data_IF_252377273824
#
_entry.id   IF_252377273824
#
_cell.length_a   1.000
_cell.length_b   1.000
_cell.length_c   1.000
_cell.angle_alpha   90.00
_cell.angle_beta   90.00
_cell.angle_gamma   90.00
#
_symmetry.space_group_name_H-M   'P 1'
#
loop_
_entity.id
_entity.type
_entity.pdbx_description
1 polymer ?
#
# COMPACT_ATOMS: atom_id res chain seq x y z
N UNK A 1 -1.30 19.77 -25.87
CA UNK A 1 -2.68 20.46 -25.76
C UNK A 1 -2.56 21.92 -26.29
N UNK A 2 -3.28 22.19 -26.97
CA UNK A 2 -3.68 23.41 -27.99
C UNK A 2 -3.17 24.82 -26.92
N UNK A 3 -2.41 25.67 -28.13
CA UNK A 3 -2.53 27.11 -27.44
C UNK A 3 -3.42 27.73 -27.10
N UNK A 4 -4.65 27.22 -27.72
CA UNK A 4 -6.08 28.13 -27.76
C UNK A 4 -6.69 28.04 -26.06
N UNK A 5 -6.30 26.67 -25.42
CA UNK A 5 -6.74 27.06 -24.46
C UNK A 5 -5.90 27.20 -22.77
N UNK A 6 -4.80 27.38 -23.41
CA UNK A 6 -3.72 28.26 -22.77
C UNK A 6 -4.30 29.74 -23.04
N UNK A 7 -4.38 30.18 -24.28
CA UNK A 7 -4.68 31.54 -24.49
C UNK A 7 -6.08 32.38 -24.10
N UNK A 8 -7.11 31.39 -24.02
CA UNK A 8 -8.30 31.83 -23.54
C UNK A 8 -8.49 31.46 -21.76
N UNK A 9 -7.60 31.11 -21.22
CA UNK A 9 -7.73 30.53 -19.46
C UNK A 9 -6.66 31.95 -19.25
N UNK A 10 -5.81 32.02 -19.87
CA UNK A 10 -5.05 33.47 -19.73
C UNK A 10 -5.75 34.52 -20.03
N UNK A 11 -6.71 34.54 -20.63
CA UNK A 11 -7.42 36.14 -21.34
C UNK A 11 -8.25 36.63 -19.69
N UNK A 12 -8.67 35.51 -19.43
CA UNK A 12 -10.11 35.95 -18.28
C UNK A 12 -9.75 36.13 -17.39
N UNK A 13 -8.20 36.81 -16.74
CA UNK A 13 -7.65 36.53 -15.68
C UNK A 13 -6.09 36.33 -15.26
N UNK A 14 -5.21 36.48 -14.51
CA UNK A 14 -3.54 36.69 -14.70
C UNK A 14 -3.54 35.23 -13.97
N UNK A 15 -4.49 34.36 -14.76
CA UNK A 15 -3.94 32.54 -13.59
C UNK A 15 -3.07 32.26 -15.00
N UNK A 16 -1.63 31.67 -14.34
CA UNK A 16 -1.06 30.76 -15.22
C UNK A 16 -0.76 29.15 -15.08
N UNK A 17 -1.77 28.72 -15.69
CA UNK A 17 -2.21 27.40 -16.32
C UNK A 17 -0.54 26.83 -16.93
N UNK A 18 0.09 25.77 -15.88
CA UNK A 18 1.24 25.08 -17.08
C UNK A 18 1.42 23.37 -16.77
N UNK A 19 1.38 22.81 -17.79
CA UNK A 19 0.87 21.55 -17.97
C UNK A 19 2.40 20.71 -18.68
N UNK A 20 2.77 19.45 -18.28
CA UNK A 20 3.69 18.70 -18.71
C UNK A 20 4.10 18.50 -20.34
N UNK A 21 5.12 18.53 -21.08
CA UNK A 21 5.23 18.24 -22.84
C UNK A 21 4.79 17.25 -23.17
N UNK A 22 4.16 17.01 -24.53
CA UNK A 22 4.76 15.93 -25.44
C UNK A 22 4.33 16.34 -26.70
N UNK A 23 4.52 15.64 -27.74
CA UNK A 23 5.44 15.91 -29.26
C UNK A 23 4.25 16.88 -30.07
N UNK A 24 4.18 17.57 -30.89
CA UNK A 24 3.87 18.50 -31.71
C UNK A 24 3.28 17.80 -32.72
N UNK A 25 1.63 17.25 -33.23
CA UNK A 25 1.44 16.57 -34.56
C UNK A 25 0.32 16.22 -34.40
N UNK A 26 -1.22 17.12 -34.54
CA UNK A 26 -2.39 16.86 -34.58
C UNK A 26 -3.40 17.98 -33.81
N UNK A 27 -4.26 18.62 -34.52
CA UNK A 27 -5.37 19.78 -34.03
C UNK A 27 -6.21 18.92 -33.78
N UNK A 28 -6.19 18.32 -32.28
CA UNK A 28 -7.68 17.90 -31.26
C UNK A 28 -8.39 19.38 -31.06
N UNK A 29 -9.89 18.83 -31.60
CA UNK A 29 -11.29 19.61 -30.96
C UNK A 29 -11.39 19.74 -29.98
N UNK A 30 -12.11 20.69 -28.84
CA UNK A 30 -12.12 20.87 -27.75
C UNK A 30 -13.92 20.30 -27.28
N UNK A 31 -13.89 19.71 -28.04
CA UNK A 31 -15.55 18.84 -28.40
C UNK A 31 -15.28 17.61 -28.15
N UNK A 32 -14.33 17.07 -28.59
CA UNK A 32 -14.14 15.61 -28.42
C UNK A 32 -13.39 15.27 -27.01
N UNK A 33 -12.93 15.96 -26.20
CA UNK A 33 -12.05 15.98 -24.82
C UNK A 33 -12.99 15.28 -23.97
N UNK A 34 -12.25 14.19 -23.77
CA UNK A 34 -13.08 13.19 -23.27
C UNK A 34 -12.44 12.96 -21.76
N UNK A 35 -11.02 13.15 -21.25
CA UNK A 35 -11.15 13.54 -19.76
C UNK A 35 -9.45 14.51 -20.11
N UNK A 36 -9.96 14.93 -18.73
CA UNK A 36 -9.37 16.40 -18.50
C UNK A 36 -9.02 16.65 -16.76
N UNK A 37 -7.13 16.37 -16.80
CA UNK A 37 -6.56 17.10 -15.40
C UNK A 37 -6.10 17.95 -15.15
N UNK A 38 -6.44 18.72 -14.15
CA UNK A 38 -5.64 19.73 -13.61
C UNK A 38 -4.85 19.83 -12.61
N UNK A 39 -4.20 19.79 -12.97
CA UNK A 39 -2.52 19.94 -11.43
C UNK A 39 -1.52 18.71 -12.23
N UNK A 40 -0.13 18.36 -11.71
CA UNK A 40 0.06 18.67 -10.00
C UNK A 40 0.41 20.13 -10.19
N UNK A 41 0.71 20.81 -10.91
CA UNK A 41 1.92 22.73 -10.88
C UNK A 41 0.64 23.52 -11.02
N UNK A 42 -0.27 23.05 -11.73
CA UNK A 42 -1.93 24.37 -10.82
C UNK A 42 -2.13 24.62 -9.65
N UNK A 43 -1.36 25.92 -9.41
CA UNK A 43 -1.66 26.20 -8.09
C UNK A 43 -2.53 27.21 -8.11
N UNK A 44 -3.86 27.25 -9.14
CA UNK A 44 -5.18 28.21 -8.83
C UNK A 44 -6.28 27.57 -9.79
N UNK A 45 -7.09 27.56 -9.72
CA UNK A 45 -8.09 27.37 -10.52
C UNK A 45 -9.82 28.63 -10.02
N UNK A 46 -10.00 29.01 -10.79
CA UNK A 46 -11.03 30.17 -11.13
C UNK A 46 -12.25 29.65 -10.85
N UNK A 47 -13.69 29.57 -10.24
CA UNK A 47 -15.02 29.99 -10.80
C UNK A 47 -15.09 29.82 -12.50
N UNK A 48 -14.45 30.77 -13.03
CA UNK A 48 -14.99 31.42 -14.46
C UNK A 48 -13.89 29.63 -15.13
N UNK A 49 -13.01 29.38 -14.99
CA UNK A 49 -12.07 28.50 -15.24
C UNK A 49 -13.37 26.98 -15.40
N UNK A 50 -13.94 26.82 -14.20
CA UNK A 50 -15.04 25.89 -14.02
C UNK A 50 -15.96 25.30 -14.83
N UNK A 51 -16.45 27.33 -14.94
CA UNK A 51 -17.33 27.25 -16.00
C UNK A 51 -17.14 27.13 -17.39
N UNK A 52 -16.14 27.43 -17.89
CA UNK A 52 -15.14 27.32 -18.98
C UNK A 52 -15.29 25.66 -19.65
N UNK A 53 -14.92 24.79 -18.44
CA UNK A 53 -14.82 23.55 -18.89
C UNK A 53 -15.69 23.03 -19.24
N UNK A 54 -16.46 22.81 -18.56
CA UNK A 54 -18.08 22.35 -18.03
C UNK A 54 -18.95 23.02 -19.48
N UNK A 55 -18.82 24.35 -20.58
CA UNK A 55 -19.26 24.74 -21.99
C UNK A 55 -18.54 24.22 -22.74
N UNK A 56 -17.17 24.16 -22.43
CA UNK A 56 -15.98 23.95 -23.67
C UNK A 56 -15.85 22.39 -23.95
N UNK A 57 -16.04 21.37 -23.03
CA UNK A 57 -16.26 19.84 -22.98
C UNK A 57 -17.08 19.41 -23.22
N UNK A 58 -18.00 19.49 -23.73
CA UNK A 58 -19.14 18.21 -23.74
C UNK A 58 -19.24 16.84 -23.57
N UNK A 59 -18.00 16.55 -24.39
CA UNK A 59 -18.05 15.23 -24.40
C UNK A 59 -17.10 14.53 -23.19
N UNK A 60 -17.15 15.32 -22.29
CA UNK A 60 -16.38 14.87 -20.36
C UNK A 60 -16.70 13.56 -20.64
N UNK A 61 -16.15 12.79 -20.15
CA UNK A 61 -16.35 12.10 -19.79
C UNK A 61 -15.93 11.57 -17.94
N UNK A 62 -14.41 12.28 -18.11
CA UNK A 62 -13.11 11.89 -17.06
C UNK A 62 -13.02 13.51 -16.17
N UNK A 63 -13.10 14.09 -15.11
CA UNK A 63 -12.23 14.99 -14.96
C UNK A 63 -11.65 14.63 -13.45
N UNK A 64 -10.25 15.17 -12.93
CA UNK A 64 -9.77 15.16 -11.93
C UNK A 64 -9.03 16.78 -11.35
N UNK A 65 -8.91 16.78 -10.14
CA UNK A 65 -7.93 17.93 -10.01
C UNK A 65 -7.01 17.69 -8.49
N UNK A 66 -5.78 18.06 -9.12
CA UNK A 66 -4.34 17.73 -8.28
C UNK A 66 -3.74 19.24 -7.98
N UNK A 67 -3.47 19.12 -7.14
CA UNK A 67 -2.26 19.98 -6.50
C UNK A 67 -2.17 21.38 -6.85
N UNK A 68 -3.59 21.83 -6.56
CA UNK A 68 -3.96 23.28 -6.50
C UNK A 68 -3.35 23.83 -4.96
N UNK A 69 -2.97 25.10 -4.76
CA UNK A 69 -2.47 25.46 -3.27
C UNK A 69 -2.77 26.63 -2.84
N UNK A 70 -3.52 27.96 -3.10
CA UNK A 70 -4.09 28.85 -2.74
C UNK A 70 -5.18 29.85 -3.05
N UNK A 71 -6.07 29.64 -2.28
CA UNK A 71 -6.90 30.73 -1.95
C UNK A 71 -6.89 31.98 -0.89
N UNK A 72 -6.76 33.44 -0.79
CA UNK A 72 -5.58 34.79 0.04
C UNK A 72 -5.95 34.25 1.73
N UNK A 73 -5.10 35.03 2.16
CA UNK A 73 -3.85 36.10 2.09
C UNK A 73 -3.45 36.04 3.86
N UNK A 74 -3.56 34.82 4.07
CA UNK A 74 -3.16 34.69 5.58
C UNK A 74 -1.84 33.30 5.55
N UNK A 75 -1.39 33.49 4.39
CA UNK A 75 -0.02 32.43 3.57
C UNK A 75 1.51 32.43 4.27
N UNK A 76 1.19 33.47 5.92
CA UNK A 76 2.21 33.91 6.24
C UNK A 76 2.89 32.62 7.58
N UNK A 77 1.93 32.09 8.23
CA UNK A 77 1.93 30.84 9.13
C UNK A 77 2.81 30.01 8.24
N UNK A 78 3.90 29.66 7.97
CA UNK A 78 4.53 28.63 6.72
C UNK A 78 4.85 27.61 7.84
N UNK A 79 4.80 26.27 7.73
CA UNK A 79 5.54 25.42 7.29
C UNK A 79 4.86 24.42 8.62
N UNK A 80 3.61 23.51 8.45
CA UNK A 80 3.50 21.88 8.52
C UNK A 80 3.24 21.29 7.37
N UNK A 81 4.36 20.81 6.61
CA UNK A 81 4.53 19.51 5.89
C UNK A 81 3.28 19.25 4.73
N UNK A 82 3.96 19.21 3.36
CA UNK A 82 3.14 18.34 2.44
C UNK A 82 1.77 17.53 2.24
N UNK A 83 0.77 18.63 2.14
CA UNK A 83 -0.29 17.74 2.13
C UNK A 83 -1.07 18.35 0.56
N UNK A 84 -1.75 17.75 0.24
CA UNK A 84 -2.96 17.97 -1.42
C UNK A 84 -4.59 18.62 -0.31
N UNK A 85 -4.58 19.17 -1.27
CA UNK A 85 -5.88 20.51 -0.41
C UNK A 85 -6.70 21.46 -1.54
N UNK A 86 -8.08 21.20 -2.03
CA UNK A 86 -9.27 22.20 -2.16
C UNK A 86 -9.83 22.44 -1.08
N UNK A 87 -9.39 23.45 -0.12
CA UNK A 87 -11.04 23.88 1.40
C UNK A 87 -11.52 24.55 0.83
N UNK A 88 -12.00 25.35 -0.41
CA UNK A 88 -12.53 26.48 -0.43
C UNK A 88 -13.30 26.28 -1.78
N UNK A 89 -13.53 24.87 -2.50
CA UNK A 89 -14.58 24.85 -3.52
C UNK A 89 -16.19 25.61 -3.24
N UNK A 90 -16.59 26.18 -4.24
CA UNK A 90 -17.94 26.10 -4.08
C UNK A 90 -18.37 25.37 -4.51
N UNK A 91 -19.55 25.01 -3.84
CA UNK A 91 -20.15 23.13 -4.49
C UNK A 91 -21.41 23.52 -4.65
N UNK A 92 -21.96 24.96 -4.56
CA UNK A 92 -23.19 25.38 -5.42
C UNK A 92 -22.76 25.52 -6.48
N UNK A 93 -21.85 26.14 -7.12
CA UNK A 93 -21.35 26.29 -8.43
C UNK A 93 -21.19 25.15 -8.75
N UNK A 94 -20.34 24.10 -8.39
CA UNK A 94 -20.19 22.56 -9.00
C UNK A 94 -21.20 21.76 -8.90
N UNK A 95 -22.76 22.01 -7.97
CA UNK A 95 -23.39 21.19 -8.78
C UNK A 95 -24.49 22.14 -9.54
N UNK A 96 -24.47 22.98 -9.48
CA UNK A 96 -24.78 23.92 -10.81
C UNK A 96 -24.78 23.34 -12.23
N UNK A 97 -23.53 23.19 -12.29
CA UNK A 97 -22.89 22.86 -13.78
C UNK A 97 -22.51 21.49 -14.03
N UNK A 98 -21.78 20.66 -13.26
CA UNK A 98 -21.33 19.44 -12.97
C UNK A 98 -22.35 18.20 -13.03
N UNK A 99 -23.23 18.28 -12.41
CA UNK A 99 -24.68 17.41 -11.86
C UNK A 99 -25.15 17.17 -13.57
N UNK A 100 -25.48 18.66 -14.31
CA UNK A 100 -25.45 18.36 -16.04
C UNK A 100 -24.92 18.20 -17.17
N UNK A 101 -23.14 17.83 -16.62
CA UNK A 101 -22.94 16.98 -17.57
C UNK A 101 -23.04 15.43 -18.02
N UNK A 102 -23.70 15.30 -19.11
CA UNK A 102 -24.41 14.42 -19.81
C UNK A 102 -24.11 13.27 -19.80
N UNK A 103 -22.23 13.41 -19.43
CA UNK A 103 -21.07 12.38 -19.69
C UNK A 103 -19.92 11.71 -18.56
N UNK A 104 -20.26 12.99 -17.72
CA UNK A 104 -19.41 12.72 -16.29
C UNK A 104 -19.60 11.58 -15.77
N UNK A 105 -18.74 10.23 -16.49
CA UNK A 105 -19.08 9.15 -15.55
C UNK A 105 -18.00 8.61 -13.89
N UNK A 106 -17.29 9.53 -13.85
CA UNK A 106 -16.77 9.56 -12.79
C UNK A 106 -16.03 10.99 -12.00
N UNK A 107 -15.84 10.83 -10.99
CA UNK A 107 -15.43 12.04 -10.22
C UNK A 107 -14.58 12.09 -8.99
N UNK A 108 -13.56 12.39 -8.70
CA UNK A 108 -12.58 12.76 -7.40
C UNK A 108 -12.30 14.13 -7.50
N UNK A 109 -12.82 14.02 -6.59
CA UNK A 109 -13.09 14.81 -4.79
C UNK A 109 -12.27 14.88 -3.45
N UNK A 110 -11.23 14.15 -3.55
CA UNK A 110 -10.52 13.80 -2.38
C UNK A 110 -9.58 14.85 -2.63
N UNK A 111 -9.70 14.79 -0.84
CA UNK A 111 -8.60 15.95 -0.01
C UNK A 111 -9.24 17.49 -0.05
N UNK A 112 -10.67 17.41 -0.30
CA UNK A 112 -11.69 18.55 -0.28
C UNK A 112 -12.23 18.72 0.77
N UNK A 113 -12.89 20.08 1.41
CA UNK A 113 -14.14 20.01 2.30
C UNK A 113 -15.61 19.53 1.82
N UNK A 114 -15.53 18.70 1.11
CA UNK A 114 -17.12 18.01 0.93
C UNK A 114 -17.66 17.76 2.03
N UNK A 115 -18.56 18.01 1.88
CA UNK A 115 -19.82 17.51 3.28
C UNK A 115 -20.54 16.61 2.65
N UNK A 116 -21.43 15.29 3.21
CA UNK A 116 -22.38 14.89 2.87
C UNK A 116 -22.96 14.58 1.95
N UNK A 117 -23.83 15.94 2.50
CA UNK A 117 -24.95 16.49 1.56
C UNK A 117 -24.70 16.72 0.24
N UNK A 118 -22.98 17.12 0.38
CA UNK A 118 -22.85 17.59 -1.56
C UNK A 118 -22.65 16.35 -2.00
N UNK A 119 -21.86 15.39 -1.54
CA UNK A 119 -21.74 14.09 -1.97
C UNK A 119 -23.34 13.19 -2.27
N UNK A 120 -24.18 13.32 -1.54
CA UNK A 120 -25.57 12.86 -1.81
C UNK A 120 -25.82 13.84 -3.04
N UNK A 121 -25.93 15.21 -2.65
CA UNK A 121 -26.66 15.86 -4.04
C UNK A 121 -26.30 15.71 -5.52
N UNK A 122 -24.43 15.29 -5.26
CA UNK A 122 -23.85 15.19 -6.94
C UNK A 122 -24.82 13.83 -7.50
N UNK A 123 -24.33 13.07 -6.54
CA UNK A 123 -24.91 11.85 -6.70
C UNK A 123 -26.27 11.50 -7.13
N UNK A 124 -27.15 12.00 -6.07
CA UNK A 124 -28.82 12.02 -6.67
C UNK A 124 -29.34 12.76 -7.97
N UNK A 125 -28.46 13.82 -8.19
CA UNK A 125 -28.73 14.49 -8.84
C UNK A 125 -28.18 14.80 -10.69
N UNK A 126 -27.38 13.75 -10.90
CA UNK A 126 -26.70 13.82 -12.07
C UNK A 126 -26.83 11.87 -11.91
N UNK A 127 -27.45 11.94 -13.65
CA UNK A 127 -27.96 11.34 -14.29
C UNK A 127 -26.90 9.85 -14.62
N UNK A 128 -25.40 10.90 -14.72
CA UNK A 128 -24.53 10.56 -15.94
C UNK A 128 -23.71 9.68 -14.60
N UNK A 129 -23.23 10.27 -13.17
CA UNK A 129 -22.34 9.75 -12.29
C UNK A 129 -22.36 8.82 -11.33
N UNK A 130 -21.39 7.71 -11.64
CA UNK A 130 -21.59 6.69 -11.25
C UNK A 130 -20.46 6.45 -10.38
N UNK A 131 -19.56 6.81 -9.91
CA UNK A 131 -18.57 7.12 -8.88
C UNK A 131 -17.92 8.24 -8.88
N UNK A 132 -17.57 8.10 -7.53
CA UNK A 132 -17.25 9.19 -6.65
C UNK A 132 -16.31 8.94 -5.80
N UNK A 133 -15.22 9.09 -5.75
CA UNK A 133 -13.70 9.54 -5.14
C UNK A 133 -13.43 10.94 -4.43
N UNK A 134 -14.21 10.55 -2.95
CA UNK A 134 -13.48 11.41 -1.67
C UNK A 134 -13.05 11.26 -0.70
N UNK A 135 -11.77 10.66 -0.67
CA UNK A 135 -10.36 9.82 -0.07
C UNK A 135 -9.89 11.31 1.14
N UNK A 136 -9.73 11.29 2.28
CA UNK A 136 -9.01 12.40 3.12
C UNK A 136 -10.05 13.86 2.75
N UNK A 137 -11.11 13.46 3.01
CA UNK A 137 -11.95 14.84 2.83
C UNK A 137 -12.30 14.95 4.47
N UNK A 138 -12.05 15.93 5.33
CA UNK A 138 -12.12 15.70 6.75
C UNK A 138 -13.54 16.50 7.47
N UNK A 139 -14.70 17.07 6.47
CA UNK A 139 -16.01 17.30 6.63
C UNK A 139 -16.53 16.17 6.20
N UNK A 140 -16.14 15.06 5.38
CA UNK A 140 -16.84 14.08 4.96
C UNK A 140 -16.65 12.95 6.12
N UNK A 141 -15.41 13.21 6.95
CA UNK A 141 -14.84 11.83 7.57
C UNK A 141 -15.21 12.29 8.77
N UNK A 142 -15.48 13.42 9.64
CA UNK A 142 -15.49 13.44 10.65
C UNK A 142 -16.73 13.13 11.38
N UNK A 143 -17.86 12.56 10.55
CA UNK A 143 -19.13 12.06 10.93
C UNK A 143 -19.70 11.08 11.41
N UNK A 144 -20.37 10.60 12.11
CA UNK A 144 -20.71 9.57 12.58
C UNK A 144 -20.61 8.03 12.03
N UNK A 145 -19.48 6.97 12.39
CA UNK A 145 -19.23 5.68 11.94
C UNK A 145 -20.73 5.06 11.67
N UNK A 146 -21.52 5.28 12.45
CA UNK A 146 -23.02 4.27 13.03
C UNK A 146 -23.91 4.81 11.80
N UNK A 147 -23.85 5.61 11.13
CA UNK A 147 -24.93 6.04 10.33
C UNK A 147 -24.50 4.66 8.30
N UNK A 148 -25.57 4.34 8.29
CA UNK A 148 -25.56 3.34 7.02
C UNK A 148 -25.70 4.36 6.28
N UNK A 149 -24.93 4.44 5.33
CA UNK A 149 -25.05 5.46 4.08
C UNK A 149 -25.42 4.59 3.05
N UNK A 150 -26.70 5.29 2.84
CA UNK A 150 -27.73 5.08 1.84
C UNK A 150 -27.62 5.80 0.73
N UNK A 151 -26.40 5.95 -0.14
CA UNK A 151 -26.08 5.94 -1.40
C UNK A 151 -27.37 5.67 -2.95
N UNK A 152 -27.69 6.44 -3.53
CA UNK A 152 -28.08 5.71 -4.82
C UNK A 152 -27.74 4.78 -5.63
N UNK A 153 -28.68 3.28 -5.66
CA UNK A 153 -28.44 2.14 -6.38
C UNK A 153 -27.46 2.59 -7.70
N UNK A 154 -26.89 1.82 -7.98
CA UNK A 154 -25.85 1.21 -8.75
C UNK A 154 -24.65 3.23 -8.74
N UNK A 155 -24.36 3.32 -7.61
CA UNK A 155 -22.82 4.26 -7.56
C UNK A 155 -22.37 4.19 -6.75
N UNK A 156 -21.23 4.60 -6.66
CA UNK A 156 -19.94 4.05 -5.73
C UNK A 156 -19.43 5.28 -4.67
N UNK A 157 -19.47 4.72 -3.92
CA UNK A 157 -18.53 6.47 -3.19
C UNK A 157 -17.19 5.57 -2.53
N UNK A 158 -15.98 5.98 -3.07
CA UNK A 158 -15.07 5.66 -2.15
C UNK A 158 -14.42 6.25 -1.64
N UNK A 159 -14.56 6.88 -0.05
CA UNK A 159 -14.17 7.13 0.84
C UNK A 159 -13.08 6.53 1.97
N UNK A 160 -12.64 7.55 3.19
CA UNK A 160 -12.20 6.85 4.00
C UNK A 160 -12.70 5.30 5.36
N UNK A 161 -14.20 5.85 5.33
CA UNK A 161 -15.06 5.14 6.03
C UNK A 161 -15.63 3.79 4.87
N UNK A 162 -15.24 4.00 3.95
CA UNK A 162 -16.36 2.68 3.08
C UNK A 162 -15.09 1.79 2.75
N UNK A 163 -15.34 0.46 3.11
CA UNK A 163 -14.59 -0.59 2.54
C UNK A 163 -15.16 -0.72 1.48
N UNK A 164 -13.99 -0.47 0.66
CA UNK A 164 -13.78 -0.49 -0.91
C UNK A 164 -13.95 -1.81 -1.46
N UNK A 165 -13.53 -2.93 -0.86
CA UNK A 165 -13.35 -4.07 -1.15
C UNK A 165 -15.09 -4.74 -1.19
N UNK A 166 -15.65 -4.68 0.31
CA UNK A 166 -16.55 -4.95 0.51
C UNK A 166 -17.46 -4.35 -0.28
N UNK A 167 -17.49 -2.69 -0.47
CA UNK A 167 -18.69 -2.14 -1.76
C UNK A 167 -18.34 -2.57 -3.17
N UNK A 168 -17.33 -3.14 -3.45
CA UNK A 168 -17.22 -3.39 -4.69
C UNK A 168 -17.73 -5.18 -5.10
N UNK A 169 -17.17 -5.89 -3.77
CA UNK A 169 -17.96 -7.54 -3.26
C UNK A 169 -19.45 -7.18 -3.49
N UNK A 170 -20.05 -6.33 -3.14
CA UNK A 170 -21.41 -5.95 -3.14
C UNK A 170 -21.89 -5.68 -4.33
N UNK A 171 -21.41 -4.55 -4.99
CA UNK A 171 -21.38 -4.70 -6.89
C UNK A 171 -21.54 -6.23 -7.32
N UNK A 172 -20.46 -7.10 -6.98
CA UNK A 172 -20.55 -8.42 -7.73
C UNK A 172 -20.70 -9.26 -7.01
N UNK A 173 -21.84 -9.22 -6.13
CA UNK A 173 -22.80 -10.06 -5.55
C UNK A 173 -22.90 -11.85 -5.80
N UNK A 174 -23.09 -11.87 -7.17
CA UNK A 174 -23.37 -12.87 -7.79
C UNK A 174 -21.43 -13.73 -8.29
N UNK A 175 -20.41 -13.25 -8.00
CA UNK A 175 -19.05 -13.21 -8.67
C UNK A 175 -18.02 -14.10 -7.65
N UNK A 176 -17.76 -12.95 -6.50
CA UNK A 176 -17.02 -13.04 -5.94
C UNK A 176 -17.01 -13.69 -4.56
N UNK A 177 -16.33 -14.74 -4.27
CA UNK A 177 -16.58 -15.67 -2.70
C UNK A 177 -15.65 -14.72 -1.68
N UNK A 178 -14.80 -14.12 -2.01
CA UNK A 178 -13.79 -13.40 -1.26
C UNK A 178 -13.91 -12.06 -1.47
N UNK A 179 -13.98 -11.35 -0.50
CA UNK A 179 -13.72 -9.34 -0.73
C UNK A 179 -12.35 -8.62 -1.10
N UNK A 180 -11.36 -9.74 -0.92
CA UNK A 180 -10.14 -9.80 -1.14
C UNK A 180 -9.75 -9.93 -2.79
N UNK A 181 -10.13 -10.34 -3.42
CA UNK A 181 -10.02 -11.55 -5.23
C UNK A 181 -11.04 -10.67 -6.03
N UNK A 182 -11.50 -9.07 -5.76
CA UNK A 182 -12.87 -8.41 -6.61
C UNK A 182 -12.48 -7.93 -8.18
N UNK A 183 -11.13 -7.27 -8.17
CA UNK A 183 -10.47 -6.92 -9.30
C UNK A 183 -10.11 -8.38 -10.52
N UNK A 184 -9.26 -9.36 -9.72
CA UNK A 184 -8.89 -10.12 -10.35
C UNK A 184 -10.34 -11.43 -10.82
N UNK A 185 -11.25 -11.18 -10.32
CA UNK A 185 -12.46 -11.99 -10.47
C UNK A 185 -13.02 -11.35 -11.96
N UNK A 186 -13.08 -10.15 -11.40
CA UNK A 186 -13.86 -9.29 -12.59
C UNK A 186 -13.04 -8.86 -13.77
N UNK A 187 -11.43 -9.14 -13.74
CA UNK A 187 -10.62 -9.49 -15.02
C UNK A 187 -10.85 -10.42 -15.75
N UNK A 188 -11.29 -11.49 -15.18
CA UNK A 188 -11.10 -12.81 -15.31
C UNK A 188 -13.18 -12.92 -16.18
N UNK A 189 -13.68 -12.04 -16.01
CA UNK A 189 -15.04 -12.38 -16.66
C UNK A 189 -15.16 -12.53 -17.92
N UNK A 190 -15.58 -13.38 -18.81
CA UNK A 190 -16.37 -13.35 -20.30
C UNK A 190 -16.85 -12.16 -21.02
N UNK A 191 -18.39 -12.15 -19.88
CA UNK A 191 -19.16 -11.44 -20.20
C UNK A 191 -19.16 -10.15 -18.99
N UNK A 192 -18.78 -8.67 -19.29
CA UNK A 192 -18.53 -7.83 -18.62
C UNK A 192 -19.94 -6.89 -18.94
N UNK A 193 -20.83 -6.80 -17.76
CA UNK A 193 -21.24 -5.84 -17.74
C UNK A 193 -21.01 -4.58 -18.15
N UNK A 194 -21.50 -3.27 -19.01
CA UNK A 194 -20.66 -2.18 -19.25
C UNK A 194 -21.06 -1.13 -18.08
N UNK A 195 -21.75 -1.46 -17.16
CA UNK A 195 -21.34 -0.01 -15.96
C UNK A 195 -21.18 -1.05 -14.93
N UNK A 196 -20.23 -2.14 -15.59
CA UNK A 196 -19.69 -2.57 -14.41
C UNK A 196 -18.22 -2.57 -14.29
N UNK A 197 -18.06 -2.78 -15.69
CA UNK A 197 -16.60 -2.56 -16.12
C UNK A 197 -15.82 -0.63 -16.23
N UNK A 198 -17.22 -0.19 -16.82
CA UNK A 198 -16.76 1.14 -16.55
C UNK A 198 -16.48 2.10 -14.94
N UNK A 199 -16.99 1.11 -14.20
CA UNK A 199 -17.01 1.53 -12.10
C UNK A 199 -15.57 0.89 -12.18
N UNK A 200 -15.49 -0.37 -12.38
CA UNK A 200 -14.03 -1.21 -12.27
C UNK A 200 -12.99 -0.89 -12.79
N UNK A 201 -12.93 -0.21 -13.99
CA UNK A 201 -11.63 0.54 -14.72
C UNK A 201 -11.39 1.94 -14.20
N UNK A 202 -12.30 2.61 -13.28
CA UNK A 202 -12.51 3.96 -12.88
C UNK A 202 -11.62 3.40 -11.54
N UNK A 203 -12.21 2.38 -10.63
CA UNK A 203 -11.43 2.35 -9.43
C UNK A 203 -10.38 1.90 -9.58
N UNK A 204 -10.07 0.95 -10.58
CA UNK A 204 -8.69 0.70 -10.63
C UNK A 204 -7.32 1.59 -10.95
N UNK A 205 -7.65 2.77 -11.75
CA UNK A 205 -7.41 3.32 -12.43
C UNK A 205 -6.79 4.69 -11.36
N UNK A 206 -8.13 4.89 -10.52
CA UNK A 206 -7.79 5.69 -9.20
C UNK A 206 -6.50 5.29 -8.01
N UNK A 207 -6.69 3.43 -7.67
CA UNK A 207 -5.99 3.16 -6.70
C UNK A 207 -4.53 2.99 -7.33
N UNK A 208 -4.42 2.98 -8.77
CA UNK A 208 -3.32 2.30 -9.78
C UNK A 208 -2.72 3.40 -10.26
N UNK A 209 -3.17 5.36 -9.84
CA UNK A 209 -2.35 6.07 -10.20
C UNK A 209 -0.54 6.53 -9.42
N UNK A 210 -1.06 6.61 -8.06
CA UNK A 210 0.31 6.68 -7.41
C UNK A 210 1.25 5.97 -7.53
N UNK A 211 0.54 4.04 -7.59
CA UNK A 211 1.28 3.02 -7.99
C UNK A 211 2.52 2.89 -9.04
N UNK A 212 1.41 3.34 -10.38
CA UNK A 212 2.09 3.64 -11.95
C UNK A 212 2.83 4.31 -12.00
N UNK A 213 2.81 5.61 -11.33
CA UNK A 213 4.09 6.44 -11.47
C UNK A 213 5.22 6.21 -10.80
N UNK A 214 4.56 5.04 -9.69
CA UNK A 214 6.14 4.97 -8.91
C UNK A 214 6.80 3.90 -9.91
N UNK A 215 6.20 2.72 -10.28
CA UNK A 215 6.38 1.97 -10.44
C UNK A 215 7.10 2.43 -12.14
N UNK A 216 6.96 3.34 -13.11
CA UNK A 216 7.35 4.17 -14.11
C UNK A 216 9.01 4.34 -13.31
N UNK A 217 8.81 5.52 -12.55
CA UNK A 217 10.25 5.93 -11.62
C UNK A 217 11.06 4.85 -11.46
N UNK A 218 10.62 3.94 -10.78
CA UNK A 218 11.57 2.68 -10.59
C UNK A 218 11.93 2.24 -11.81
N UNK A 219 11.79 2.65 -12.85
CA UNK A 219 12.45 2.19 -14.22
C UNK A 219 13.31 3.15 -14.89
N UNK A 220 13.55 4.49 -13.84
CA UNK A 220 14.57 5.25 -14.46
C UNK A 220 16.16 5.28 -14.62
N UNK A 221 16.97 5.45 -15.47
CA UNK A 221 18.27 5.09 -15.58
C UNK A 221 18.98 5.94 -14.26
N UNK A 222 18.37 6.93 -13.70
CA UNK A 222 18.97 7.50 -12.10
C UNK A 222 18.33 6.99 -11.48
N UNK A 223 19.72 6.28 -10.64
CA UNK A 223 19.32 5.48 -9.44
C UNK A 223 18.90 5.78 -7.85
N UNK A 224 19.22 7.31 -8.03
CA UNK A 224 18.43 8.21 -6.97
C UNK A 224 17.10 8.91 -7.34
N UNK A 225 16.50 8.30 -8.17
CA UNK A 225 15.23 8.38 -8.93
C UNK A 225 14.20 6.88 -8.52
N UNK A 226 15.56 5.74 -8.93
CA UNK A 226 14.73 4.37 -8.31
C UNK A 226 14.76 4.04 -6.71
N UNK A 227 15.57 4.75 -6.29
CA UNK A 227 15.65 4.97 -4.58
C UNK A 227 14.12 5.64 -3.91
N UNK A 228 14.13 6.99 -4.78
CA UNK A 228 13.35 7.60 -3.78
C UNK A 228 11.69 6.91 -4.44
N UNK A 229 11.48 6.94 -5.89
CA UNK A 229 10.53 6.30 -6.13
C UNK A 229 10.00 4.60 -5.39
N UNK A 230 11.36 3.99 -5.23
CA UNK A 230 11.07 2.24 -4.55
C UNK A 230 10.35 2.90 -2.96
N UNK A 231 11.16 4.06 -2.42
CA UNK A 231 10.71 4.08 -0.95
C UNK A 231 9.06 4.71 -0.83
N UNK A 232 8.67 5.70 -2.00
CA UNK A 232 7.27 5.70 -2.28
C UNK A 232 6.56 4.84 -2.60
N UNK A 233 6.83 3.86 -3.14
CA UNK A 233 6.18 2.97 -3.49
C UNK A 233 5.45 2.13 -2.19
N UNK A 234 7.06 1.43 -0.95
CA UNK A 234 7.07 1.22 0.15
C UNK A 234 6.02 1.61 1.23
N UNK A 235 5.76 3.17 1.21
CA UNK A 235 5.53 3.51 1.88
C UNK A 235 3.51 3.84 1.35
N UNK A 236 3.62 3.85 0.47
CA UNK A 236 1.80 4.22 -0.22
C UNK A 236 1.05 2.80 -0.30
N UNK A 237 1.74 1.81 -0.05
CA UNK A 237 0.79 0.43 0.31
C UNK A 237 0.61 0.19 1.50
N UNK A 238 1.63 0.80 2.69
CA UNK A 238 1.02 1.21 3.91
C UNK A 238 0.07 1.90 4.23
N UNK A 239 -1.29 1.71 5.05
CA UNK A 239 -2.06 1.80 5.86
C UNK A 239 -1.92 1.86 7.45
N UNK A 240 -2.09 3.17 7.91
CA UNK A 240 -1.87 3.66 9.41
C UNK A 240 -0.35 3.72 9.56
N UNK A 241 -0.83 4.15 11.23
CA UNK A 241 1.18 4.12 12.07
C UNK A 241 1.17 3.33 12.16
N UNK A 242 0.82 1.77 12.98
CA UNK A 242 0.99 1.55 14.16
C UNK A 242 1.02 -0.23 13.80
N UNK A 243 -0.09 -0.78 12.52
CA UNK A 243 -0.27 -1.87 12.71
C UNK A 243 0.38 -2.63 11.34
N UNK A 244 1.08 -2.18 10.68
CA UNK A 244 1.71 -3.01 9.35
C UNK A 244 0.35 -3.11 8.52
N UNK A 245 -0.64 -2.60 8.33
CA UNK A 245 -1.41 -2.93 7.19
C UNK A 245 -1.29 -2.34 6.06
N UNK A 246 -1.98 -3.04 5.24
CA UNK A 246 -1.02 -3.13 3.63
C UNK A 246 -2.83 -2.18 3.09
N UNK A 247 -2.84 -1.55 2.09
CA UNK A 247 -4.05 -1.32 1.27
C UNK A 247 -4.42 -2.29 0.17
N UNK A 248 -4.85 -3.33 0.02
CA UNK A 248 -5.49 -4.26 -0.84
C UNK A 248 -5.57 -3.49 -2.12
N UNK A 249 -6.18 -2.53 -2.56
CA UNK A 249 -6.63 -1.99 -3.59
C UNK A 249 -4.62 -1.90 -4.59
N UNK A 250 -3.70 -1.16 -3.36
CA UNK A 250 -2.60 -0.42 -4.04
C UNK A 250 -1.71 -1.60 -4.22
N UNK A 251 -1.84 -2.96 -3.54
CA UNK A 251 -0.50 -4.04 -3.36
C UNK A 251 -1.54 -4.54 -4.37
N UNK A 252 -2.32 -4.75 -4.82
CA UNK A 252 -2.83 -5.32 -6.20
C UNK A 252 -2.15 -4.56 -7.34
N UNK A 253 -2.67 -2.98 -7.37
CA UNK A 253 -1.82 -2.25 -8.11
C UNK A 253 -0.34 -2.35 -8.88
N UNK A 254 0.21 -3.09 -7.40
CA UNK A 254 1.32 -2.89 -7.80
C UNK A 254 1.96 -4.88 -8.44
N UNK A 255 1.31 -5.70 -7.86
CA UNK A 255 1.27 -6.71 -8.55
C UNK A 255 1.06 -6.96 -9.68
N UNK A 256 -0.12 -6.05 -10.67
CA UNK A 256 -0.87 -5.72 -11.96
C UNK A 256 0.63 -5.07 -12.87
N UNK A 257 1.01 -4.18 -12.38
CA UNK A 257 1.66 -3.49 -13.07
C UNK A 257 3.19 -4.09 -12.91
N UNK A 258 3.49 -5.49 -12.54
CA UNK A 258 4.69 -5.57 -12.45
C UNK A 258 5.77 -5.62 -11.19
N UNK A 259 5.15 -4.80 -10.64
CA UNK A 259 5.76 -4.30 -9.57
C UNK A 259 7.14 -5.30 -8.81
N UNK A 260 6.58 -6.27 -8.62
CA UNK A 260 7.05 -7.55 -7.72
C UNK A 260 8.32 -7.81 -8.56
N UNK A 261 8.56 -8.14 -9.80
CA UNK A 261 9.35 -8.56 -10.72
C UNK A 261 10.75 -7.30 -10.66
N UNK A 262 9.99 -6.06 -10.46
CA UNK A 262 10.90 -4.41 -10.86
C UNK A 262 11.65 -4.45 -8.99
N UNK A 263 11.11 -4.85 -7.76
CA UNK A 263 11.66 -4.61 -6.72
C UNK A 263 12.74 -5.76 -6.78
N UNK A 264 12.25 -7.01 -7.09
CA UNK A 264 13.27 -8.19 -6.97
C UNK A 264 14.68 -7.70 -7.70
N UNK A 265 14.37 -6.58 -9.01
CA UNK A 265 15.83 -6.53 -9.67
C UNK A 265 15.97 -5.38 -8.83
N UNK A 266 15.72 -4.43 -8.54
CA UNK A 266 16.13 -3.46 -7.52
C UNK A 266 16.86 -4.24 -6.27
N UNK A 267 16.21 -5.35 -5.41
CA UNK A 267 16.64 -5.91 -4.62
C UNK A 267 18.21 -6.09 -4.69
N UNK A 268 18.01 -6.71 -6.03
CA UNK A 268 19.69 -6.91 -6.42
C UNK A 268 20.56 -6.05 -6.40
N UNK A 269 20.17 -4.40 -6.63
CA UNK A 269 21.44 -3.80 -6.77
C UNK A 269 22.59 -3.43 -5.84
N UNK A 270 23.68 -3.17 -5.82
CA UNK A 270 24.72 -2.90 -4.87
C UNK A 270 24.52 -1.87 -4.09
N UNK A 271 23.39 -0.83 -4.47
CA UNK A 271 23.58 0.20 -3.48
C UNK A 271 22.14 -0.06 -2.37
N UNK A 272 22.97 -0.32 -1.05
CA UNK A 272 22.06 -0.22 0.17
C UNK A 272 20.78 0.39 0.13
N UNK A 273 20.61 1.54 -0.11
CA UNK A 273 19.64 2.55 0.12
C UNK A 273 18.65 1.52 -1.20
N UNK A 274 19.09 1.56 -2.22
CA UNK A 274 17.95 0.96 -3.28
C UNK A 274 17.44 -0.25 -3.02
N UNK A 275 18.76 -1.16 -2.70
CA UNK A 275 18.42 -2.62 -1.72
C UNK A 275 17.40 -2.51 -0.76
N UNK A 276 17.63 -1.86 0.41
CA UNK A 276 16.75 -2.03 1.58
C UNK A 276 15.24 -1.17 0.92
N UNK A 277 15.33 -0.38 0.73
CA UNK A 277 13.96 0.17 -0.43
C UNK A 277 12.82 -0.72 -0.60
N UNK A 278 13.79 -1.61 -1.57
CA UNK A 278 13.26 -2.04 -2.29
C UNK A 278 12.72 -3.64 -1.72
N UNK A 279 13.77 -4.10 -0.41
CA UNK A 279 13.10 -5.51 0.37
C UNK A 279 11.97 -5.03 0.94
N UNK A 280 12.36 -3.65 1.51
CA UNK A 280 10.98 -3.10 2.55
C UNK A 280 9.67 -3.07 2.03
N UNK A 281 9.76 -2.87 0.78
CA UNK A 281 8.56 -2.79 -0.36
C UNK A 281 8.11 -4.05 -0.36
N UNK A 282 9.02 -5.21 -0.52
CA UNK A 282 8.52 -6.61 -0.70
C UNK A 282 8.36 -7.26 0.18
N UNK A 283 8.39 -6.80 1.66
CA UNK A 283 7.84 -7.10 3.03
C UNK A 283 6.96 -6.80 3.42
N UNK A 284 6.43 -5.37 2.69
CA UNK A 284 5.00 -4.53 3.50
C UNK A 284 4.32 -5.62 2.78
N UNK A 285 4.27 -5.70 1.15
CA UNK A 285 3.41 -6.36 0.11
C UNK A 285 3.39 -8.04 0.52
N UNK A 286 3.60 -8.45 1.53
CA UNK A 286 4.12 -9.80 1.92
C UNK A 286 3.29 -9.81 2.97
N UNK A 287 2.72 -9.09 3.43
CA UNK A 287 1.33 -8.90 4.75
C UNK A 287 0.04 -9.42 4.44
N UNK A 288 0.33 -9.25 2.47
CA UNK A 288 -1.18 -9.98 2.32
C UNK A 288 -0.75 -10.74 1.15
N UNK A 289 -1.89 -11.90 1.63
CA UNK A 289 -1.47 -13.60 1.47
C UNK A 289 -1.95 -13.55 -0.17
N UNK A 290 -2.20 -12.84 -1.31
CA UNK A 290 -1.97 -13.15 -2.84
C UNK A 290 -0.65 -12.44 -3.28
N UNK A 291 0.04 -11.44 -2.52
CA UNK A 291 0.78 -10.27 -2.70
C UNK A 291 2.37 -11.59 -1.95
N UNK A 292 2.15 -12.19 -1.11
CA UNK A 292 2.73 -13.13 -0.48
C UNK A 292 3.09 -14.71 -1.85
N UNK A 293 2.46 -15.07 -2.15
CA UNK A 293 1.60 -15.76 -2.89
C UNK A 293 3.06 -15.58 -4.23
N UNK A 294 2.23 -13.98 -5.09
CA UNK A 294 2.91 -13.66 -6.10
C UNK A 294 4.44 -13.70 -5.70
N UNK A 295 4.92 -13.20 -4.65
CA UNK A 295 6.63 -12.90 -4.04
C UNK A 295 6.91 -14.27 -4.13
N UNK A 296 6.55 -15.55 -3.71
CA UNK A 296 7.26 -16.96 -4.05
C UNK A 296 6.73 -17.64 -5.02
N UNK A 297 6.03 -16.97 -5.94
CA UNK A 297 5.97 -17.56 -7.77
C UNK A 297 7.20 -16.87 -8.21
N UNK A 298 7.08 -15.53 -7.94
CA UNK A 298 8.28 -14.85 -8.81
C UNK A 298 10.40 -15.03 -8.09
N UNK A 299 9.76 -16.09 -7.08
CA UNK A 299 11.14 -16.82 -6.80
C UNK A 299 11.71 -16.06 -5.59
N UNK A 300 10.62 -15.52 -4.75
CA UNK A 300 11.28 -14.36 -3.77
C UNK A 300 11.82 -15.10 -2.87
N UNK A 301 11.40 -16.21 -2.22
CA UNK A 301 12.06 -17.20 -1.11
C UNK A 301 14.00 -16.89 -1.43
N UNK A 302 13.96 -17.57 -2.26
CA UNK A 302 15.57 -17.54 -2.51
C UNK A 302 16.25 -16.29 -2.07
N UNK A 303 15.85 -15.26 -3.28
CA UNK A 303 16.23 -14.13 -3.15
C UNK A 303 16.09 -13.48 -1.78
N UNK A 304 15.14 -13.84 -0.75
CA UNK A 304 15.12 -13.15 0.80
C UNK A 304 16.15 -13.70 1.52
N UNK A 305 16.29 -15.60 1.31
CA UNK A 305 17.39 -16.52 2.15
C UNK A 305 18.44 -15.96 1.94
N UNK A 306 19.03 -15.31 0.54
CA UNK A 306 20.28 -14.73 0.51
C UNK A 306 20.41 -13.31 0.81
N UNK A 307 19.52 -12.18 0.66
CA UNK A 307 19.46 -10.74 1.49
C UNK A 307 19.56 -11.55 2.81
N UNK A 308 19.05 -11.92 3.82
CA UNK A 308 19.43 -11.80 4.88
C UNK A 308 20.77 -11.81 5.47
N UNK A 309 21.37 -12.82 4.48
CA UNK A 309 23.11 -12.46 4.86
C UNK A 309 23.78 -11.69 4.92
N UNK A 310 23.20 -10.32 4.43
CA UNK A 310 23.29 -9.24 3.95
C UNK A 310 24.07 -8.40 5.18
N UNK A 311 24.96 -7.82 5.17
CA UNK A 311 25.72 -6.98 6.26
C UNK A 311 25.42 -6.00 6.28
N UNK A 312 24.21 -5.33 5.38
CA UNK A 312 23.36 -4.20 5.56
C UNK A 312 22.48 -4.27 6.83
N UNK A 313 22.19 -3.41 7.87
CA UNK A 313 21.14 -4.08 9.09
C UNK A 313 19.93 -3.91 8.50
N UNK A 314 19.97 -2.48 7.83
CA UNK A 314 18.89 -1.94 7.01
C UNK A 314 18.33 -3.33 6.10
N UNK A 315 19.20 -3.62 5.36
CA UNK A 315 18.34 -4.90 4.74
C UNK A 315 17.98 -5.97 4.82
N UNK A 316 19.31 -6.28 5.92
CA UNK A 316 19.11 -7.65 7.20
C UNK A 316 17.49 -7.52 7.43
N UNK A 317 17.69 -6.60 8.16
CA UNK A 317 16.14 -6.28 9.09
C UNK A 317 14.68 -6.18 7.87
N UNK A 318 14.95 -5.64 6.93
CA UNK A 318 13.12 -5.45 6.14
C UNK A 318 13.62 -7.23 5.68
N UNK A 319 14.45 -8.15 5.09
CA UNK A 319 14.14 -9.42 4.44
C UNK A 319 14.08 -10.77 5.56
N UNK A 320 14.60 -10.37 6.58
CA UNK A 320 13.53 -11.14 7.81
C UNK A 320 12.27 -10.85 8.19
N UNK A 321 11.96 -9.28 8.06
CA UNK A 321 10.74 -8.90 8.32
C UNK A 321 9.67 -10.02 7.10
N UNK A 322 10.53 -9.77 5.74
CA UNK A 322 9.94 -10.65 4.63
C UNK A 322 9.54 -12.09 4.39
N UNK A 323 10.76 -12.88 4.78
CA UNK A 323 10.90 -14.18 5.76
C UNK A 323 9.67 -14.40 6.80
N UNK A 324 8.95 -13.55 7.34
CA UNK A 324 8.51 -13.86 8.96
C UNK A 324 7.02 -13.87 8.47
N UNK A 325 6.80 -12.90 7.39
CA UNK A 325 5.40 -12.71 6.46
C UNK A 325 4.95 -14.23 5.80
N UNK A 326 6.51 -14.37 5.16
CA UNK A 326 6.08 -15.74 4.07
C UNK A 326 5.56 -17.06 5.01
N UNK A 327 6.21 -16.73 6.04
CA UNK A 327 6.22 -17.94 7.11
C UNK A 327 5.39 -18.57 7.65
N UNK A 328 4.25 -17.67 7.66
CA UNK A 328 2.62 -17.82 7.63
C UNK A 328 2.02 -19.28 6.97
N UNK A 329 2.91 -19.06 5.93
CA UNK A 329 1.87 -20.09 4.96
C UNK A 329 2.44 -20.98 5.29
N UNK A 330 1.95 -22.70 5.52
CA UNK A 330 2.94 -24.01 5.96
C UNK A 330 3.58 -24.32 4.77
N UNK A 331 3.24 -23.85 3.10
CA UNK A 331 3.76 -24.77 1.91
C UNK A 331 4.76 -24.01 1.87
N UNK A 332 5.69 -22.54 2.48
CA UNK A 332 6.41 -21.77 2.35
C UNK A 332 7.31 -22.00 2.86
N UNK A 333 6.83 -22.68 4.62
CA UNK A 333 7.85 -22.72 5.28
C UNK A 333 9.24 -23.89 5.34
N UNK A 334 8.68 -24.99 4.03
CA UNK A 334 9.72 -26.15 3.66
C UNK A 334 10.37 -25.39 2.53
N UNK A 335 10.10 -24.29 1.91
CA UNK A 335 10.91 -23.42 0.74
C UNK A 335 11.75 -22.96 1.48
N UNK A 336 11.57 -22.18 2.48
CA UNK A 336 12.17 -21.13 3.13
C UNK A 336 13.32 -21.82 3.96
N UNK A 337 13.32 -22.78 4.42
CA UNK A 337 14.21 -24.11 4.64
C UNK A 337 14.93 -24.41 3.82
N UNK A 338 14.55 -24.94 2.80
CA UNK A 338 15.42 -25.45 1.27
C UNK A 338 15.95 -24.17 0.72
N UNK A 339 16.28 -23.20 1.02
CA UNK A 339 16.94 -21.92 0.38
C UNK A 339 17.84 -21.26 1.34
N UNK A 340 17.67 -22.44 2.31
CA UNK A 340 18.52 -21.89 3.68
C UNK A 340 18.33 -20.70 4.43
N UNK A 341 17.37 -20.65 4.36
CA UNK A 341 16.55 -19.31 5.45
C UNK A 341 16.71 -19.73 6.52
N UNK A 342 16.67 -20.74 7.05
CA UNK A 342 16.60 -20.82 8.37
C UNK A 342 17.97 -20.58 8.86
N UNK A 343 18.97 -21.04 8.43
CA UNK A 343 20.49 -21.07 8.97
C UNK A 343 20.63 -19.60 8.66
N UNK A 344 20.05 -18.96 7.71
CA UNK A 344 20.43 -17.42 6.87
C UNK A 344 19.49 -16.46 8.83
N UNK A 345 18.54 -16.83 9.06
CA UNK A 345 17.83 -16.52 9.64
C UNK A 345 19.00 -16.38 11.77
N UNK A 346 19.42 -17.81 11.83
CA UNK A 346 19.79 -17.81 13.06
C UNK A 346 21.46 -17.12 13.14
N UNK A 347 21.86 -17.12 11.45
CA UNK A 347 23.02 -16.32 11.61
C UNK A 347 23.01 -14.85 12.04
N UNK A 348 22.14 -13.88 11.66
CA UNK A 348 21.48 -12.89 11.32
C UNK A 348 21.08 -12.80 12.90
N UNK A 349 20.60 -13.28 13.79
CA UNK A 349 20.29 -13.12 15.51
C UNK A 349 21.69 -13.07 15.85
N UNK A 350 23.02 -14.24 15.81
CA UNK A 350 24.04 -14.49 15.99
C UNK A 350 24.97 -13.15 15.77
N UNK A 351 24.55 -12.50 15.07
CA UNK A 351 25.57 -11.74 14.52
C UNK A 351 24.70 -10.08 15.49
N UNK A 352 23.82 -10.07 15.43
CA UNK A 352 23.60 -8.82 16.21
C UNK A 352 22.18 -8.97 17.39
N UNK A 353 23.21 -10.37 18.20
CA UNK A 353 21.93 -10.69 19.33
C UNK A 353 22.21 -9.68 20.68
N UNK A 354 23.19 -8.62 20.55
CA UNK A 354 23.39 -7.36 21.78
C UNK A 354 22.72 -5.80 21.27
N UNK A 355 22.02 -5.59 20.64
CA UNK A 355 21.91 -4.78 19.36
C UNK A 355 20.29 -4.43 19.84
N UNK A 356 19.32 -5.05 20.59
CA UNK A 356 17.98 -4.82 20.51
C UNK A 356 17.02 -3.81 19.79
N UNK A 357 17.13 -4.65 18.97
CA UNK A 357 16.21 -3.99 17.41
C UNK A 357 15.43 -4.58 17.04
N UNK A 358 14.16 -4.79 16.16
CA UNK A 358 13.14 -5.34 15.60
C UNK A 358 13.91 -6.10 14.40
N UNK A 359 14.88 -5.74 13.90
CA UNK A 359 15.54 -7.22 13.48
C UNK A 359 15.63 -8.45 14.21
N UNK A 360 15.68 -8.37 15.30
CA UNK A 360 15.91 -9.89 15.99
C UNK A 360 14.35 -10.12 16.30
N UNK A 361 13.24 -9.23 16.52
CA UNK A 361 12.07 -9.34 16.14
C UNK A 361 11.26 -10.24 15.13
N UNK A 362 11.95 -9.78 14.21
CA UNK A 362 11.34 -10.46 12.48
C UNK A 362 12.18 -11.88 12.77
N UNK A 363 13.63 -11.92 13.03
CA UNK A 363 14.17 -13.32 13.25
C UNK A 363 13.93 -13.90 13.46
N UNK A 364 13.41 -13.96 14.90
CA UNK A 364 12.63 -15.09 15.70
C UNK A 364 11.62 -15.23 15.88
N UNK A 365 10.41 -14.28 15.19
CA UNK A 365 8.84 -14.66 14.64
C UNK A 365 9.18 -15.35 13.14
N UNK A 366 10.19 -15.29 12.48
CA UNK A 366 9.72 -16.48 11.24
C UNK A 366 10.47 -17.63 11.35
N UNK A 367 11.54 -18.01 12.90
CA UNK A 367 11.65 -19.24 13.57
C UNK A 367 10.97 -20.01 14.24
N UNK A 368 9.95 -18.96 15.25
CA UNK A 368 8.90 -18.96 15.50
C UNK A 368 7.76 -20.18 14.77
N UNK A 369 7.50 -19.19 13.52
CA UNK A 369 6.86 -20.14 12.96
C UNK A 369 7.10 -21.38 11.80
N UNK A 370 8.58 -21.20 11.85
CA UNK A 370 9.33 -22.39 10.85
C UNK A 370 8.98 -23.30 12.02
N UNK A 371 9.99 -23.09 13.16
CA UNK A 371 9.65 -24.06 14.50
C UNK A 371 8.04 -24.98 14.55
N UNK A 372 7.02 -24.53 14.35
CA UNK A 372 5.44 -25.07 14.38
C UNK A 372 5.28 -26.31 13.66
N UNK A 373 6.70 -26.49 12.92
CA UNK A 373 6.61 -27.92 11.67
C UNK A 373 7.36 -29.13 12.74
N UNK A 374 7.27 -29.74 12.57
CA UNK A 374 7.75 -30.85 13.19
C UNK A 374 9.28 -31.40 12.98
N UNK A 375 9.38 -31.37 10.95
CA UNK A 375 10.39 -31.39 11.03
C UNK A 375 11.36 -30.18 10.54
N UNK A 376 11.06 -29.21 10.37
CA UNK A 376 11.51 -27.83 10.26
C UNK A 376 11.98 -27.47 11.69
N UNK A 377 11.33 -28.24 12.90
CA UNK A 377 12.18 -27.81 14.13
C UNK A 377 13.19 -28.35 14.39
N UNK A 378 13.26 -29.50 14.27
CA UNK A 378 14.69 -30.24 14.00
C UNK A 378 15.96 -29.57 13.43
N UNK A 379 15.22 -28.81 12.11
CA UNK A 379 16.66 -28.53 11.65
C UNK A 379 16.80 -27.36 12.06
N UNK A 380 16.06 -26.14 12.45
CA UNK A 380 16.11 -25.40 13.16
C UNK A 380 16.90 -25.82 14.43
N UNK A 381 16.81 -26.20 15.10
CA UNK A 381 17.73 -26.83 16.16
C UNK A 381 19.07 -27.40 15.60
N UNK A 382 19.27 -28.13 14.82
CA UNK A 382 20.38 -28.37 14.10
C UNK A 382 21.77 -27.40 13.79
N UNK A 383 20.75 -26.47 13.03
CA UNK A 383 21.39 -25.25 12.72
C UNK A 383 22.05 -24.27 13.66
N UNK A 384 21.97 -24.41 14.86
CA UNK A 384 22.14 -24.07 16.54
C UNK A 384 21.17 -22.29 16.58
N UNK A 385 20.12 -22.71 15.99
CA UNK A 385 18.81 -21.95 16.44
C UNK A 385 18.61 -21.63 17.94
N UNK A 386 18.34 -22.98 18.79
CA UNK A 386 18.15 -23.51 19.85
C UNK A 386 19.05 -21.89 20.35
N UNK A 387 20.49 -22.11 20.44
CA UNK A 387 21.46 -21.45 21.12
C UNK A 387 21.42 -19.83 21.03
N UNK A 388 20.93 -19.70 19.52
CA UNK A 388 20.33 -17.95 19.10
C UNK A 388 19.17 -17.91 19.97
N UNK A 389 18.62 -18.71 20.16
CA UNK A 389 16.96 -18.24 21.12
C UNK A 389 17.44 -18.13 22.61
N UNK A 390 18.27 -18.62 22.89
CA UNK A 390 18.85 -18.62 24.42
C UNK A 390 19.33 -17.51 24.50
N UNK A 391 20.42 -17.35 23.81
CA UNK A 391 20.89 -16.32 24.09
C UNK A 391 20.31 -15.06 23.65
N UNK A 392 19.09 -15.09 23.13
CA UNK A 392 18.13 -13.70 22.93
C UNK A 392 17.34 -13.79 24.48
N UNK A 393 16.84 -14.43 24.85
CA UNK A 393 15.77 -14.83 25.67
C UNK A 393 16.51 -14.19 27.26
N UNK A 394 18.59 -14.55 26.99
CA UNK A 394 18.82 -13.87 28.45
C UNK A 394 19.61 -12.24 28.08
N UNK A 395 19.53 -12.08 26.70
CA UNK A 395 20.18 -10.67 26.85
C UNK A 395 19.35 -9.58 25.96
N UNK A 396 18.06 -10.30 25.48
CA UNK A 396 17.36 -9.25 24.92
C UNK A 396 15.92 -8.94 26.13
N UNK A 397 15.55 -7.18 26.04
CA UNK A 397 14.46 -7.12 27.44
C UNK A 397 13.70 -6.54 26.15
N UNK A 398 13.34 -6.36 24.90
CA UNK A 398 12.76 -6.13 24.28
C UNK A 398 11.27 -6.91 24.11
N UNK A 399 9.98 -6.65 24.46
CA UNK A 399 9.31 -7.37 24.45
C UNK A 399 8.72 -8.00 23.32
N UNK A 400 8.57 -7.63 22.31
CA UNK A 400 8.16 -8.44 20.73
C UNK A 400 9.37 -9.31 20.98
N UNK A 401 10.43 -9.42 21.24
CA UNK A 401 11.52 -10.28 21.06
C UNK A 401 11.46 -11.25 21.35
N UNK A 402 11.30 -11.07 22.87
CA UNK A 402 10.73 -12.16 24.52
C UNK A 402 9.67 -12.95 23.45
N UNK A 403 8.73 -12.41 23.09
CA UNK A 403 7.41 -12.93 22.89
C UNK A 403 7.67 -14.16 21.76
N UNK A 404 8.79 -13.59 20.91
CA UNK A 404 8.50 -14.17 19.67
C UNK A 404 9.79 -15.17 19.81
N UNK A 405 10.65 -15.15 21.15
CA UNK A 405 11.57 -16.22 21.24
C UNK A 405 11.15 -17.19 22.52
N UNK A 406 9.96 -16.66 23.70
CA UNK A 406 9.31 -17.54 23.76
C UNK A 406 8.47 -18.62 23.29
N UNK A 407 7.95 -18.54 22.22
CA UNK A 407 7.29 -18.86 21.03
C UNK A 407 7.82 -19.72 20.31
N UNK A 408 9.15 -19.13 19.53
CA UNK A 408 10.15 -20.33 18.70
C UNK A 408 10.31 -21.38 20.04
N UNK A 409 10.88 -21.41 21.31
CA UNK A 409 11.51 -22.33 22.51
C UNK A 409 10.16 -22.91 22.59
N UNK A 410 8.92 -22.53 22.97
CA UNK A 410 7.60 -24.09 22.67
C UNK A 410 7.72 -24.79 21.46
N UNK A 411 7.58 -24.14 20.26
CA UNK A 411 6.89 -24.72 19.40
C UNK A 411 8.55 -26.20 19.36
N UNK A 412 9.86 -25.48 19.54
CA UNK A 412 10.62 -26.54 19.49
C UNK A 412 10.75 -28.00 20.44
N UNK A 413 10.07 -27.62 21.80
CA UNK A 413 9.43 -28.75 22.36
C UNK A 413 8.50 -28.95 22.54
N UNK A 414 7.26 -28.65 21.43
CA UNK A 414 6.27 -29.38 21.69
C UNK A 414 5.73 -30.41 20.94
N UNK A 415 6.85 -31.37 20.29
CA UNK A 415 6.28 -32.23 19.40
C UNK A 415 7.59 -33.00 19.58
N UNK A 416 9.01 -32.92 19.72
CA UNK A 416 10.22 -33.49 19.41
C UNK A 416 11.03 -33.78 20.80
N UNK A 417 10.92 -34.98 21.59
CA UNK A 417 11.76 -35.08 22.81
C UNK A 417 12.75 -35.23 22.96
N UNK A 418 13.70 -34.89 21.41
CA UNK A 418 15.45 -34.98 21.22
C UNK A 418 15.54 -33.73 21.66
N UNK A 419 14.02 -32.95 20.67
CA UNK A 419 14.50 -31.18 20.99
C UNK A 419 14.24 -30.60 23.10
N UNK A 420 13.43 -30.96 23.53
CA UNK A 420 13.13 -30.98 24.55
C UNK A 420 14.79 -31.54 25.85
N UNK A 421 14.79 -32.28 24.95
CA UNK A 421 16.96 -32.92 26.00
C UNK A 421 17.63 -31.92 25.54
N UNK A 422 18.07 -31.82 23.83
CA UNK A 422 18.86 -30.49 23.85
C UNK A 422 18.58 -28.76 24.28
N UNK A 423 17.25 -28.92 24.46
CA UNK A 423 16.97 -27.24 25.37
C UNK A 423 17.40 -27.57 26.91
N UNK A 424 17.04 -28.78 27.69
CA UNK A 424 17.48 -28.80 28.56
C UNK A 424 19.01 -28.86 29.02
N UNK A 425 19.45 -29.18 27.75
CA UNK A 425 21.52 -29.52 27.90
C UNK A 425 21.81 -27.59 27.47
N UNK A 426 21.34 -27.23 27.23
CA UNK A 426 21.77 -25.78 26.64
C UNK A 426 22.20 -24.70 27.69
N UNK A 427 22.98 -24.46 27.47
CA UNK A 427 23.49 -23.44 28.73
C UNK A 427 22.69 -22.73 29.13
N UNK A 428 22.24 -22.26 30.03
CA UNK A 428 21.27 -20.99 30.20
C UNK A 428 20.26 -21.27 30.17
N UNK A 429 19.29 -21.79 29.24
CA UNK A 429 18.30 -21.98 28.63
C UNK A 429 17.30 -21.94 29.61
N UNK A 430 17.25 -22.82 30.79
CA UNK A 430 16.34 -22.55 31.80
C UNK A 430 16.13 -21.83 32.56
N UNK A 431 17.23 -20.96 33.28
CA UNK A 431 17.62 -19.98 33.49
C UNK A 431 16.93 -18.69 32.71
N UNK A 432 16.85 -18.90 31.47
CA UNK A 432 16.37 -17.50 30.42
C UNK A 432 14.75 -18.19 30.75
N UNK A 433 14.39 -19.13 30.44
CA UNK A 433 12.98 -19.75 30.75
C UNK A 433 12.44 -19.31 31.69
N UNK A 434 12.62 -19.40 32.94
CA UNK A 434 12.01 -18.98 34.17
C UNK A 434 12.32 -17.43 34.16
N UNK A 435 13.48 -16.75 33.79
CA UNK A 435 13.06 -15.14 33.91
C UNK A 435 11.71 -14.97 33.17
N UNK A 436 11.96 -15.23 31.54
CA UNK A 436 10.45 -15.19 30.94
C UNK A 436 9.35 -15.57 31.51
N UNK A 437 9.14 -16.57 32.41
CA UNK A 437 7.71 -16.69 33.00
C UNK A 437 7.38 -15.09 34.65
N UNK A 438 8.62 -14.54 35.12
CA UNK A 438 8.62 -13.79 35.43
C UNK A 438 8.14 -12.11 35.21
N UNK A 439 7.82 -12.22 33.26
CA UNK A 439 7.87 -10.99 32.61
C UNK A 439 6.53 -10.64 33.52
N UNK A 440 6.39 -8.93 33.14
CA UNK A 440 5.30 -8.16 33.53
C UNK A 440 4.66 -7.98 31.88
N UNK A 441 5.05 -8.75 31.27
CA UNK A 441 4.26 -8.70 29.93
C UNK A 441 3.61 -10.12 29.73
N UNK A 442 2.16 -10.32 29.73
CA UNK A 442 1.40 -11.36 29.55
C UNK A 442 1.63 -12.27 28.45
N UNK A 443 1.92 -12.14 27.56
CA UNK A 443 2.16 -12.39 25.90
C UNK A 443 3.49 -13.10 26.07
N UNK A 444 4.16 -12.58 27.01
CA UNK A 444 5.84 -13.15 27.73
C UNK A 444 5.82 -14.26 28.47
N UNK A 445 4.91 -14.43 29.44
CA UNK A 445 4.88 -15.22 30.12
C UNK A 445 4.23 -16.62 29.50
#
# INVERSE_FOLDING_TARGET
>A
MDRRVCRKVAKMGNDKVVLPSYPETEEARHEALEIVELGPFCNRISSNAIKAIAICCPNLRKLRFSGIRDVDGDAINALVKHFAGTTRMNWGLVLQYWTKLPNLKGLDISRTNVTRSVVWMLLSSSASLKVLCALHCPTLEEGDRGSTNYYPRGKLVIAFFTDIFKELASLLRDITKKESNVFSDWRNMKNKDKNLEEIMTWVEWILFQGVGLALNLMQSSQEDVQERATMVLATLVVIGNENARVDGGRVEAVMCGGGIRLLFNLARSWREGLQSAATKAITNLSVNANAAKAVVEEGGIEILSNLARSMSRSVAKETAGGLWNLSVVEEHKEAIAKAGGVKALVDLILRWCTSGDRVLEHAAGALANIAADDKLSMEVAEVGGLRALVMLAQNCKLVGVQEQVAHALANLVAYVDDNSVKVGQEAGALEALVELTYSHHESVR
#
